data_IF_038934917343
#
_entry.id   IF_038934917343
#
_cell.length_a   1.000
_cell.length_b   1.000
_cell.length_c   1.000
_cell.angle_alpha   90.00
_cell.angle_beta   90.00
_cell.angle_gamma   90.00
#
_symmetry.space_group_name_H-M   'P 1'
#
loop_
_entity.id
_entity.type
_entity.pdbx_description
1 polymer ?
#
# COMPACT_ATOMS: atom_id res chain seq x y z
N UNK A 1 13.33 13.56 14.31
CA UNK A 1 11.98 13.78 13.95
C UNK A 1 11.53 12.62 12.67
N UNK A 2 10.10 11.94 12.78
CA UNK A 2 10.03 11.41 11.82
C UNK A 2 9.28 12.40 10.33
N UNK A 3 9.21 12.14 9.08
CA UNK A 3 8.78 13.13 8.41
C UNK A 3 7.45 12.26 7.47
N UNK A 4 6.19 13.10 7.75
CA UNK A 4 4.88 12.42 6.90
C UNK A 4 4.99 13.15 5.58
N UNK A 5 4.70 12.12 4.95
CA UNK A 5 4.82 12.32 3.56
C UNK A 5 3.27 12.46 3.40
N UNK A 6 2.51 12.83 2.12
CA UNK A 6 1.31 12.27 1.37
C UNK A 6 1.18 12.09 -0.05
N UNK A 7 0.92 10.96 -0.90
CA UNK A 7 0.93 10.49 -1.77
C UNK A 7 -0.34 10.75 -2.15
N UNK A 8 -0.57 11.26 -3.28
CA UNK A 8 -2.53 11.26 -4.21
C UNK A 8 -1.91 10.79 -5.51
N UNK A 9 -2.54 10.03 -5.76
CA UNK A 9 -2.92 8.70 -7.15
C UNK A 9 -4.20 9.08 -7.64
N UNK A 10 -4.00 9.57 -8.93
CA UNK A 10 -5.30 9.82 -9.08
C UNK A 10 -5.94 8.42 -9.99
N UNK A 11 -7.23 8.46 -10.54
CA UNK A 11 -7.94 7.49 -10.86
C UNK A 11 -6.63 6.49 -12.21
N UNK A 12 -6.67 5.17 -11.93
CA UNK A 12 -6.05 4.22 -12.84
C UNK A 12 -4.41 4.20 -12.62
N UNK A 13 -4.08 4.93 -11.11
CA UNK A 13 -2.65 4.87 -11.25
C UNK A 13 -2.21 3.36 -10.58
N UNK A 14 -1.09 3.04 -11.11
CA UNK A 14 -0.91 1.89 -10.37
C UNK A 14 -0.07 1.94 -9.05
N UNK A 15 -0.48 0.92 -7.73
CA UNK A 15 -0.40 1.47 -6.17
C UNK A 15 1.11 1.58 -6.48
N UNK A 16 2.33 0.32 -6.55
CA UNK A 16 3.29 -0.51 -5.99
C UNK A 16 4.13 0.67 -6.96
N UNK A 17 4.01 0.83 -8.61
CA UNK A 17 4.78 2.04 -9.01
C UNK A 17 4.65 3.38 -8.90
N UNK A 18 3.53 3.77 -8.52
CA UNK A 18 3.21 5.26 -7.93
C UNK A 18 4.16 5.29 -6.18
N UNK A 19 4.24 4.12 -5.31
CA UNK A 19 4.89 4.39 -4.29
C UNK A 19 6.29 4.29 -4.73
N UNK A 20 6.89 3.22 -5.73
CA UNK A 20 8.30 3.32 -5.68
C UNK A 20 8.90 4.50 -6.20
N UNK A 21 7.95 4.91 -7.34
CA UNK A 21 8.73 6.56 -7.76
C UNK A 21 8.40 7.62 -6.87
N UNK A 22 7.78 7.70 -5.81
CA UNK A 22 7.21 8.49 -4.83
C UNK A 22 8.71 8.18 -3.71
N UNK A 23 8.97 7.54 -3.56
CA UNK A 23 10.30 6.88 -2.74
C UNK A 23 11.75 7.20 -3.16
N UNK A 24 11.36 7.51 -4.54
CA UNK A 24 13.04 7.56 -5.01
C UNK A 24 12.36 9.10 -4.97
N UNK A 25 11.83 9.88 -5.55
CA UNK A 25 11.97 11.24 -5.80
C UNK A 25 11.98 12.26 -4.37
N UNK A 26 11.76 11.44 -3.16
CA UNK A 26 11.71 12.11 -2.00
C UNK A 26 12.81 11.47 -1.39
N UNK A 27 13.60 10.81 -1.46
CA UNK A 27 15.20 10.30 -0.87
C UNK A 27 14.65 9.57 -0.04
N UNK A 28 12.77 8.67 0.09
CA UNK A 28 12.85 7.91 1.12
C UNK A 28 13.31 6.49 1.09
N UNK A 29 14.75 6.14 1.59
CA UNK A 29 15.32 4.79 2.14
C UNK A 29 14.27 3.77 2.41
N UNK A 30 13.56 4.30 4.01
CA UNK A 30 13.02 3.64 4.36
C UNK A 30 11.69 4.04 4.64
N UNK A 31 10.25 3.61 4.16
CA UNK A 31 8.84 4.21 5.03
C UNK A 31 8.09 3.56 5.32
N UNK A 32 7.03 3.79 6.22
CA UNK A 32 5.96 3.01 6.46
C UNK A 32 4.71 3.69 6.25
N UNK A 33 3.92 2.49 5.39
CA UNK A 33 2.57 3.32 5.36
C UNK A 33 1.66 2.98 6.18
N UNK A 34 1.10 4.31 6.66
CA UNK A 34 0.61 4.52 7.90
C UNK A 34 -0.64 4.78 7.82
N UNK A 35 -1.39 4.87 6.56
CA UNK A 35 -2.64 5.19 6.47
C UNK A 35 -3.19 5.53 4.71
N UNK A 36 -4.23 5.09 4.39
CA UNK A 36 -4.82 5.57 2.98
C UNK A 36 -6.16 5.73 2.95
N UNK A 37 -6.72 6.46 2.29
CA UNK A 37 -8.23 7.25 2.13
C UNK A 37 -8.68 7.00 0.79
N UNK A 38 -9.62 6.35 0.36
CA UNK A 38 -10.06 6.48 -0.52
C UNK A 38 -10.90 5.34 -1.32
N UNK A 39 -9.83 4.83 -2.76
CA UNK A 39 -10.38 3.40 -3.62
C UNK A 39 -9.73 3.05 -4.32
N UNK A 40 -9.81 1.65 -4.45
CA UNK A 40 -8.76 1.01 -5.73
C UNK A 40 -9.46 0.10 -6.11
N UNK A 41 -9.36 -0.16 -7.36
CA UNK A 41 -9.74 -1.38 -8.74
C UNK A 41 -8.99 -1.96 -9.23
N UNK A 42 -9.51 -2.94 -9.80
CA UNK A 42 -8.78 -4.04 -10.69
C UNK A 42 -7.05 -4.08 -9.92
N UNK A 43 -7.27 -5.19 -8.79
CA UNK A 43 -6.46 -5.41 -7.63
C UNK A 43 -6.46 -7.11 -7.54
N UNK A 44 -5.17 -7.50 -7.05
CA UNK A 44 -4.68 -9.01 -6.94
C UNK A 44 -4.67 -8.58 -5.05
N UNK A 45 -5.15 -9.17 -4.27
CA UNK A 45 -4.70 -9.39 -2.84
C UNK A 45 -4.97 -11.01 -2.79
N UNK A 46 -3.82 -11.40 -1.70
CA UNK A 46 -3.60 -12.11 -0.93
C UNK A 46 -4.34 -12.61 0.20
N UNK A 47 -5.53 -13.46 0.34
CA UNK A 47 -6.14 -13.48 1.21
C UNK A 47 -5.79 -14.82 2.01
N UNK A 48 -6.08 -15.22 3.64
CA UNK A 48 -5.96 -16.31 4.12
C UNK A 48 -6.90 -17.14 4.50
N UNK A 49 -7.43 -18.03 3.87
CA UNK A 49 -8.62 -18.55 3.63
C UNK A 49 -8.89 -19.54 5.43
N UNK A 50 -9.65 -20.23 5.79
CA UNK A 50 -10.20 -21.05 6.50
C UNK A 50 -8.92 -21.95 6.36
N UNK A 51 -8.13 -22.63 7.51
CA UNK A 51 -7.87 -23.70 7.33
C UNK A 51 -6.44 -23.91 6.96
N UNK A 52 -5.64 -22.10 7.03
CA UNK A 52 -4.34 -22.13 6.59
C UNK A 52 -4.00 -21.60 4.88
N UNK A 53 -5.44 -22.16 4.20
CA UNK A 53 -5.00 -21.88 2.67
C UNK A 53 -4.51 -20.30 2.28
N UNK A 54 -3.92 -20.32 1.40
CA UNK A 54 -3.22 -19.08 1.11
C UNK A 54 -3.93 -18.81 -0.42
N UNK A 55 -5.00 -18.03 -0.87
CA UNK A 55 -5.44 -17.55 -2.15
C UNK A 55 -5.21 -16.11 -2.46
N UNK A 56 -4.86 -16.08 -3.68
CA UNK A 56 -4.60 -14.61 -4.73
C UNK A 56 -5.85 -14.74 -5.32
N UNK A 57 -6.72 -13.38 -4.94
CA UNK A 57 -7.99 -13.24 -5.76
C UNK A 57 -7.85 -12.27 -6.43
N UNK A 58 -8.31 -11.95 -7.39
CA UNK A 58 -8.25 -10.73 -8.41
C UNK A 58 -9.81 -10.10 -8.35
N UNK A 59 -10.12 -8.92 -7.96
CA UNK A 59 -11.44 -7.96 -8.21
C UNK A 59 -11.11 -6.64 -8.77
N UNK A 60 -11.65 -6.57 -9.99
CA UNK A 60 -11.95 -5.94 -10.78
C UNK A 60 -13.06 -4.63 -10.32
N UNK A 61 -13.68 -4.92 -9.87
CA UNK A 61 -14.28 -3.44 -9.07
C UNK A 61 -14.12 -2.78 -8.27
N UNK A 62 -14.49 -1.40 -8.30
CA UNK A 62 -13.75 -0.42 -6.74
C UNK A 62 -14.05 -1.04 -5.45
N UNK A 63 -13.66 -0.92 -4.70
CA UNK A 63 -13.56 -1.34 -3.24
C UNK A 63 -12.76 0.20 -2.21
N UNK A 64 -13.41 0.49 -0.98
CA UNK A 64 -13.51 1.63 -0.51
C UNK A 64 -11.75 1.01 0.34
N UNK A 65 -10.76 1.91 0.78
CA UNK A 65 -10.04 1.34 1.22
C UNK A 65 -10.34 1.55 3.03
N UNK A 66 -10.73 0.81 3.83
CA UNK A 66 -10.67 1.28 5.23
C UNK A 66 -9.28 1.18 5.96
N UNK A 67 -8.57 0.42 5.63
CA UNK A 67 -7.18 0.95 6.83
C UNK A 67 -6.07 0.38 5.51
N UNK A 68 -5.10 1.28 5.67
CA UNK A 68 -3.94 0.41 5.17
C UNK A 68 -2.38 0.92 5.43
N UNK A 69 -1.70 -0.48 5.78
CA UNK A 69 -0.60 -0.35 6.21
C UNK A 69 0.52 -1.19 5.19
N UNK A 70 1.90 -1.34 6.01
CA UNK A 70 2.80 -1.59 5.43
C UNK A 70 4.28 -0.98 5.12
N UNK A 71 5.02 -1.15 4.12
CA UNK A 71 6.35 -0.70 3.82
C UNK A 71 6.91 -0.43 2.54
N UNK A 72 7.81 0.74 2.57
CA UNK A 72 8.86 0.52 1.30
C UNK A 72 10.23 0.85 1.39
N UNK A 73 10.92 -0.08 1.31
CA UNK A 73 12.40 -0.36 1.18
C UNK A 73 13.40 -0.23 -0.15
N UNK A 74 13.80 0.89 0.01
CA UNK A 74 15.30 0.92 -1.41
C UNK A 74 16.11 0.70 -0.95
N UNK A 75 16.43 -0.69 -1.78
CA UNK A 75 17.73 -1.60 -1.84
C UNK A 75 18.42 -1.11 -2.58
N UNK A 76 20.07 -1.80 -2.78
CA UNK A 76 20.77 -1.74 -3.94
C UNK A 76 20.39 -2.27 -5.34
N UNK A 77 19.64 -3.65 -4.25
CA UNK A 77 19.02 -4.45 -5.59
C UNK A 77 17.65 -4.48 -6.22
N UNK A 78 17.11 -3.34 -5.42
CA UNK A 78 15.78 -2.68 -6.35
C UNK A 78 14.73 -2.03 -4.63
N UNK A 79 13.98 -1.78 -5.08
CA UNK A 79 12.58 -1.14 -4.06
C UNK A 79 12.09 -2.42 -4.48
N UNK A 80 11.20 -2.57 -2.06
CA UNK A 80 10.56 -3.79 -2.30
C UNK A 80 9.49 -2.91 -1.38
N UNK A 81 8.11 -3.13 -1.93
CA UNK A 81 6.68 -2.21 -1.39
C UNK A 81 5.86 -3.44 -0.53
N UNK A 82 5.48 -3.89 0.33
CA UNK A 82 4.63 -4.13 1.24
C UNK A 82 3.57 -3.80 1.63
N UNK A 83 1.94 -4.08 0.64
CA UNK A 83 0.81 -3.31 1.04
C UNK A 83 0.14 -4.21 1.60
N UNK A 84 -0.65 -4.02 2.81
CA UNK A 84 -1.82 -4.64 3.69
C UNK A 84 -2.87 -3.71 3.98
N UNK A 85 -4.04 -4.47 3.13
CA UNK A 85 -4.90 -3.71 3.33
C UNK A 85 -6.59 -4.45 3.76
N UNK A 86 -7.30 -3.85 4.43
CA UNK A 86 -8.81 -3.98 4.59
C UNK A 86 -9.50 -2.90 4.18
N UNK A 87 -10.51 -3.65 3.20
CA UNK A 87 -11.00 -3.10 1.85
C UNK A 87 -12.66 -3.73 2.06
N UNK A 88 -13.84 -2.61 1.93
CA UNK A 88 -14.95 -3.13 1.67
C UNK A 88 -15.51 -2.49 0.47
N UNK A 89 -16.90 -3.05 -0.40
CA UNK A 89 -17.70 -2.78 -1.19
C UNK A 89 -19.06 -3.27 -0.81
N UNK A 90 -19.73 -2.54 -1.32
CA UNK A 90 -21.43 -2.63 -1.00
C UNK A 90 -21.87 -4.37 -2.01
N UNK A 91 -22.29 -5.04 -0.88
CA UNK A 91 -22.60 -6.02 -1.14
C UNK A 91 -21.75 -7.38 -0.91
N UNK A 92 -20.38 -7.16 -0.53
CA UNK A 92 -19.42 -7.71 -0.22
C UNK A 92 -19.13 -7.85 1.36
N UNK A 93 -18.42 -8.95 1.97
CA UNK A 93 -17.75 -9.01 3.15
C UNK A 93 -16.76 -8.09 3.35
N UNK A 94 -16.35 -7.66 4.21
CA UNK A 94 -14.78 -7.10 3.99
C UNK A 94 -13.70 -7.99 3.93
N UNK A 95 -12.87 -7.55 3.04
CA UNK A 95 -11.63 -7.94 2.75
C UNK A 95 -10.48 -7.92 3.50
N UNK A 96 -9.64 -8.48 3.72
CA UNK A 96 -8.18 -8.27 4.58
C UNK A 96 -6.69 -8.60 4.21
N UNK A 97 -5.81 -8.62 3.63
CA UNK A 97 -4.87 -9.08 3.02
C UNK A 97 -3.64 -8.74 2.52
N UNK A 98 -2.59 -8.95 2.08
CA UNK A 98 -1.78 -8.63 0.91
C UNK A 98 -1.58 -8.12 -0.17
N UNK A 99 -1.66 -6.82 -0.85
CA UNK A 99 -2.46 -6.16 -1.90
C UNK A 99 -0.68 -6.88 -2.78
N UNK A 100 -0.95 -7.43 -4.13
CA UNK A 100 0.34 -7.91 -4.70
C UNK A 100 0.22 -6.89 -5.95
N UNK A 101 -1.16 -6.52 -6.19
CA UNK A 101 -0.92 -5.24 -7.43
C UNK A 101 -2.54 -4.60 -6.88
N UNK A 102 -2.70 -3.37 -7.63
CA UNK A 102 -3.59 -2.60 -7.83
C UNK A 102 -3.49 -1.32 -8.35
N UNK A 103 -4.92 -0.98 -8.69
CA UNK A 103 -4.77 0.65 -9.31
C UNK A 103 -5.83 1.72 -8.39
N UNK A 104 -5.44 2.81 -8.45
CA UNK A 104 -6.39 3.92 -7.66
C UNK A 104 -7.62 3.94 -8.57
N UNK A 105 -8.79 4.09 -7.30
CA UNK A 105 -9.89 4.25 -8.17
C UNK A 105 -10.27 5.74 -7.23
N UNK A 106 -10.91 6.22 -8.73
CA UNK A 106 -10.75 8.38 -8.33
C UNK A 106 -9.71 8.26 -7.55
N UNK A 107 -9.61 9.32 -6.65
CA UNK A 107 -7.89 9.95 -5.86
C UNK A 107 -7.81 8.73 -5.03
N UNK A 108 -7.17 8.52 -4.39
CA UNK A 108 -6.48 7.57 -3.68
C UNK A 108 -5.32 8.45 -2.80
N UNK A 109 -5.28 8.37 -1.72
CA UNK A 109 -4.52 9.44 -0.47
C UNK A 109 -4.02 8.30 0.02
N UNK A 110 -2.26 8.34 0.36
CA UNK A 110 -1.58 7.04 0.84
C UNK A 110 -0.60 8.35 1.66
N UNK A 111 -0.09 8.18 3.11
CA UNK A 111 0.17 8.52 3.72
C UNK A 111 1.41 7.82 4.02
N UNK A 112 2.79 8.09 3.98
CA UNK A 112 4.02 7.70 4.20
C UNK A 112 4.59 8.14 5.10
N UNK A 113 5.01 7.47 6.37
CA UNK A 113 5.65 7.93 7.36
C UNK A 113 8.00 7.65 6.50
N UNK A 114 8.43 8.48 6.92
CA UNK A 114 10.24 8.45 6.79
C UNK A 114 10.87 8.13 8.06
N UNK A 115 11.40 6.53 7.28
CA UNK A 115 11.87 6.61 8.84
C UNK A 115 13.73 6.48 8.74
N UNK A 116 14.07 6.83 9.59
CA UNK A 116 15.37 7.52 9.63
C UNK A 116 16.42 6.24 10.41
N UNK A 117 16.62 5.27 9.86
CA UNK A 117 17.14 4.38 10.20
C UNK A 117 18.29 4.51 10.91
N UNK A 118 19.50 5.28 10.35
CA UNK A 118 20.66 5.78 11.34
C UNK A 118 19.99 6.20 12.28
N UNK A 119 19.49 6.96 13.11
CA UNK A 119 18.48 7.23 14.04
C UNK A 119 18.29 6.24 14.91
N UNK A 120 17.56 5.34 14.47
CA UNK A 120 17.32 4.07 15.42
C UNK A 120 18.41 2.91 15.64
N UNK A 121 19.37 2.90 15.02
CA UNK A 121 20.52 2.20 15.23
C UNK A 121 21.31 3.20 16.40
N UNK A 122 21.23 4.54 16.33
CA UNK A 122 21.99 5.44 17.33
C UNK A 122 21.61 5.20 18.82
N UNK A 123 20.44 5.24 18.57
CA UNK A 123 19.45 5.43 20.09
C UNK A 123 19.77 4.73 20.65
#
# INVERSE_FOLDING_TARGET
>A
MSTNYTLILEDGEELFASIESFAKENEIAYGMLVGGKGAIKDFDIISHGQRGTVEKVNYKREFEVNALSGKVEVRPSGIKVKINALVSSSGFTPITGELVSGKAAGSLQITIRKVDLKKMIEA
#
